data_IF_108967201340
#
_entry.id   IF_108967201340
#
_cell.length_a   1.000
_cell.length_b   1.000
_cell.length_c   1.000
_cell.angle_alpha   90.00
_cell.angle_beta   90.00
_cell.angle_gamma   90.00
#
_symmetry.space_group_name_H-M   'P 1'
#
loop_
_entity.id
_entity.type
_entity.pdbx_description
1 polymer ?
#
# COMPACT_ATOMS: atom_id res chain seq x y z
N UNK A 1 21.05 -22.43 15.55
CA UNK A 1 20.79 -21.34 15.83
C UNK A 1 18.75 -21.61 16.10
N UNK A 2 18.74 -20.74 17.33
CA UNK A 2 16.93 -20.31 17.05
C UNK A 2 16.77 -19.28 16.49
N UNK A 3 15.36 -19.59 15.94
CA UNK A 3 14.46 -18.43 14.74
C UNK A 3 13.75 -17.63 16.10
N UNK A 4 14.12 -16.57 15.74
CA UNK A 4 13.86 -15.55 16.76
C UNK A 4 12.79 -14.69 15.36
N UNK A 5 11.58 -14.94 16.02
CA UNK A 5 10.24 -14.44 15.69
C UNK A 5 10.30 -12.94 16.31
N UNK A 6 10.59 -12.17 15.59
CA UNK A 6 10.56 -10.36 15.56
C UNK A 6 8.81 -10.07 15.90
N UNK A 7 8.59 -9.84 16.71
CA UNK A 7 7.08 -9.53 17.16
C UNK A 7 6.60 -7.83 17.13
N UNK A 8 6.43 -7.34 16.39
CA UNK A 8 5.99 -5.76 15.73
C UNK A 8 5.90 -5.21 14.37
N UNK A 9 5.65 -4.35 14.15
CA UNK A 9 5.04 -4.16 12.53
C UNK A 9 7.12 -3.51 12.05
N UNK A 10 7.33 -3.60 11.22
CA UNK A 10 8.68 -3.68 10.80
C UNK A 10 8.55 -2.89 8.89
N UNK A 11 9.22 -2.49 8.50
CA UNK A 11 9.70 -1.83 7.52
C UNK A 11 9.69 -3.49 6.42
N UNK A 12 8.91 -3.45 5.58
CA UNK A 12 9.16 -4.28 4.51
C UNK A 12 10.31 -3.87 3.83
N UNK A 13 11.26 -4.96 3.35
CA UNK A 13 12.44 -5.25 2.44
C UNK A 13 11.72 -4.80 0.92
N UNK A 14 12.53 -3.84 -0.09
CA UNK A 14 12.15 -3.31 -0.62
C UNK A 14 11.74 -4.32 -1.58
N UNK A 15 10.66 -4.35 -2.53
CA UNK A 15 10.08 -4.94 -3.31
C UNK A 15 9.48 -6.89 -2.81
N UNK A 16 9.07 -6.89 -1.23
CA UNK A 16 8.69 -8.06 -0.79
C UNK A 16 7.28 -8.45 -0.73
N UNK A 17 6.44 -7.30 -1.07
CA UNK A 17 4.87 -7.14 -1.28
C UNK A 17 4.65 -6.57 -2.45
N UNK A 18 4.92 -6.96 -3.60
CA UNK A 18 5.10 -5.86 -5.09
C UNK A 18 3.45 -5.99 -5.39
N UNK A 19 2.21 -6.66 -5.02
CA UNK A 19 1.01 -6.40 -5.41
C UNK A 19 1.06 -5.14 -4.37
N UNK A 20 1.40 -4.88 -3.08
CA UNK A 20 0.79 -3.41 -2.11
C UNK A 20 1.25 -2.42 -2.96
N UNK A 21 -0.04 -1.02 -3.25
CA UNK A 21 -0.26 -0.20 -3.64
C UNK A 21 -0.81 0.86 -2.76
N UNK A 22 -0.31 2.42 -3.28
CA UNK A 22 -0.80 3.31 -2.31
C UNK A 22 -2.11 4.23 -3.28
N UNK A 23 -3.00 3.79 -2.80
CA UNK A 23 -4.35 4.97 -3.53
C UNK A 23 -4.06 6.18 -3.36
N UNK A 24 -4.27 7.05 -3.90
CA UNK A 24 -3.88 9.16 -4.04
C UNK A 24 -4.44 10.08 -4.50
N UNK A 25 -4.83 10.70 -3.86
CA UNK A 25 -5.42 11.78 -3.91
C UNK A 25 -4.54 12.72 -4.82
N UNK A 26 -5.30 12.95 -6.32
CA UNK A 26 -4.23 14.72 -6.79
C UNK A 26 -4.85 15.74 -6.20
N UNK A 27 -3.48 16.32 -5.96
CA UNK A 27 -2.91 17.71 -5.30
C UNK A 27 -3.20 18.80 -6.10
N UNK A 28 -3.08 20.01 -5.78
CA UNK A 28 -2.58 21.43 -6.91
C UNK A 28 -1.16 21.42 -7.35
N UNK A 29 -0.87 21.45 -8.25
CA UNK A 29 0.51 21.41 -9.09
C UNK A 29 2.25 21.59 -8.49
N UNK A 30 2.02 22.32 -7.06
CA UNK A 30 2.88 22.63 -6.64
C UNK A 30 2.77 21.88 -5.11
N UNK A 31 2.10 20.87 -4.89
CA UNK A 31 2.08 19.82 -3.70
C UNK A 31 2.02 18.46 -4.62
N UNK A 32 2.64 17.25 -3.81
CA UNK A 32 2.92 16.12 -4.13
C UNK A 32 1.40 15.44 -3.70
N UNK A 33 0.85 14.05 -4.50
CA UNK A 33 -0.25 13.51 -4.47
C UNK A 33 -0.56 13.24 -3.25
N UNK A 34 -1.54 13.23 -2.50
CA UNK A 34 -1.77 12.85 -0.93
C UNK A 34 -2.19 11.02 -0.97
N UNK A 35 -1.37 10.33 -0.28
CA UNK A 35 -2.53 8.89 0.37
C UNK A 35 -3.10 8.68 0.69
N UNK A 36 -4.09 7.94 0.86
CA UNK A 36 -5.46 8.03 1.51
C UNK A 36 -5.75 6.83 1.81
N UNK A 37 -5.75 5.89 1.28
CA UNK A 37 -5.80 4.24 1.33
C UNK A 37 -4.92 3.42 0.53
N UNK A 38 -4.81 1.84 1.01
CA UNK A 38 -3.99 0.99 0.37
C UNK A 38 -5.08 0.00 -0.66
N UNK A 39 -4.14 -0.73 -1.33
CA UNK A 39 -5.23 -1.90 -2.23
C UNK A 39 -4.32 -3.16 -2.61
N UNK A 40 -4.81 -3.76 -3.24
CA UNK A 40 -3.90 -5.11 -3.70
C UNK A 40 -3.96 -5.07 -4.98
N UNK A 41 -3.39 -5.28 -5.88
CA UNK A 41 -3.19 -5.62 -7.77
C UNK A 41 -3.53 -6.80 -7.58
N UNK A 42 -4.28 -6.88 -8.18
CA UNK A 42 -5.38 -8.41 -8.44
C UNK A 42 -5.22 -8.88 -9.51
N UNK A 43 -5.00 -8.06 -10.93
CA UNK A 43 -4.42 -8.14 -11.83
C UNK A 43 -4.31 -7.29 -12.96
N UNK A 44 -4.04 -7.26 -14.03
CA UNK A 44 -3.42 -5.88 -14.82
C UNK A 44 -4.38 -4.77 -15.01
N UNK A 45 -5.64 -4.87 -14.66
CA UNK A 45 -6.64 -3.88 -14.84
C UNK A 45 -7.29 -3.77 -13.15
N UNK A 46 -7.44 -4.21 -12.28
CA UNK A 46 -8.01 -4.55 -11.24
C UNK A 46 -7.32 -4.47 -9.82
N UNK A 47 -7.59 -3.65 -8.96
CA UNK A 47 -7.34 -3.35 -7.79
C UNK A 47 -8.48 -3.54 -7.06
N UNK A 48 -7.83 -4.51 -5.58
CA UNK A 48 -8.78 -4.96 -4.76
C UNK A 48 -8.59 -3.87 -3.75
N UNK A 49 -9.46 -2.94 -2.76
CA UNK A 49 -9.45 -2.55 -1.91
C UNK A 49 -10.91 -2.38 -1.12
N UNK A 50 -10.72 -1.64 -0.02
CA UNK A 50 -12.01 -1.63 0.42
C UNK A 50 -13.05 -0.25 0.09
N UNK A 51 -14.35 -0.43 0.21
CA UNK A 51 -15.41 0.08 -0.06
C UNK A 51 -15.30 0.99 0.41
N UNK A 52 -15.55 1.56 1.74
CA UNK A 52 -15.29 3.09 2.51
C UNK A 52 -14.19 3.44 2.15
N UNK A 53 -13.10 3.03 1.00
CA UNK A 53 -11.90 3.94 0.62
C UNK A 53 -12.48 5.13 0.19
N UNK A 54 -13.57 4.98 -1.07
CA UNK A 54 -14.74 5.88 -1.88
C UNK A 54 -16.08 6.30 -1.28
N UNK A 55 -16.36 5.96 -0.36
CA UNK A 55 -17.23 6.59 0.62
C UNK A 55 -17.13 8.39 0.29
#
# INVERSE_FOLDING_TARGET
GRITREVGSWNAPDHKYPYQISLRHRRPRNLSDIHFCSGTILNEKFILTAAHCFD
#
